data_IF_167274349266
#
_entry.id   IF_167274349266
#
_cell.length_a   1.000
_cell.length_b   1.000
_cell.length_c   1.000
_cell.angle_alpha   90.00
_cell.angle_beta   90.00
_cell.angle_gamma   90.00
#
_symmetry.space_group_name_H-M   'P 1'
#
loop_
_entity.id
_entity.type
_entity.pdbx_description
1 polymer ?
#
# COMPACT_ATOMS: atom_id res chain seq x y z
N UNK A 1 22.20 19.15 16.20
CA UNK A 1 21.91 18.88 15.08
C UNK A 1 20.64 19.22 14.43
N UNK A 2 20.43 20.52 13.69
CA UNK A 2 19.61 20.87 12.96
C UNK A 2 18.64 19.53 12.28
N UNK A 3 17.49 19.74 12.69
CA UNK A 3 16.45 18.40 11.96
C UNK A 3 16.29 19.59 10.45
N UNK A 4 16.87 19.31 9.18
CA UNK A 4 16.35 20.05 8.01
C UNK A 4 14.59 19.46 7.98
N UNK A 5 14.20 20.54 8.32
CA UNK A 5 12.53 20.81 8.25
C UNK A 5 12.15 20.87 6.62
N UNK A 6 12.61 19.82 5.83
CA UNK A 6 12.19 19.80 4.50
C UNK A 6 10.97 19.08 4.44
N UNK A 7 10.04 19.94 4.19
CA UNK A 7 8.20 19.43 4.70
C UNK A 7 8.55 18.77 3.21
N UNK A 8 8.24 17.07 3.59
CA UNK A 8 8.38 16.06 2.97
C UNK A 8 7.05 16.00 2.27
N UNK A 9 6.68 16.88 1.06
CA UNK A 9 4.81 16.92 1.06
C UNK A 9 4.45 15.55 0.16
N UNK A 10 3.39 14.89 0.87
CA UNK A 10 3.62 13.69 0.57
C UNK A 10 1.98 13.55 0.48
N UNK A 11 1.60 13.50 -1.03
CA UNK A 11 0.40 13.28 -1.83
C UNK A 11 -0.49 12.18 -0.61
N UNK A 12 -1.96 12.79 -0.54
CA UNK A 12 -2.69 11.47 0.20
C UNK A 12 -3.60 11.59 -0.59
N UNK A 13 -4.11 10.06 -1.07
CA UNK A 13 -5.31 9.96 -1.98
C UNK A 13 -6.16 8.95 -1.38
N UNK A 14 -7.36 9.90 -1.05
CA UNK A 14 -8.82 9.26 -0.08
C UNK A 14 -9.48 9.45 -1.29
N UNK A 15 -10.38 8.28 -1.02
CA UNK A 15 -11.78 7.78 -2.28
C UNK A 15 -12.46 6.80 -1.43
N UNK A 16 -13.80 6.61 -1.55
CA UNK A 16 -14.56 6.19 -0.87
C UNK A 16 -14.94 4.80 -1.56
N UNK A 17 -15.24 3.41 -1.22
CA UNK A 17 -15.49 2.20 -1.83
C UNK A 17 -16.90 2.05 -0.82
N UNK A 18 -17.80 1.58 -1.84
CA UNK A 18 -19.09 0.64 -0.93
C UNK A 18 -19.11 -0.70 -1.03
N UNK A 19 -17.81 -1.17 -0.68
CA UNK A 19 -17.00 -2.33 -0.30
C UNK A 19 -16.75 -2.48 1.08
N UNK A 20 -17.33 -4.28 1.31
CA UNK A 20 -17.18 -4.55 3.12
C UNK A 20 -15.03 -4.58 3.30
N UNK A 21 -15.03 -3.56 4.13
CA UNK A 21 -13.34 -3.94 4.29
C UNK A 21 -12.75 -5.22 3.65
N UNK A 22 -13.43 -6.21 4.80
CA UNK A 22 -12.74 -7.52 4.79
C UNK A 22 -12.64 -8.32 3.01
N UNK A 23 -13.30 -7.68 2.23
CA UNK A 23 -13.39 -8.32 1.19
C UNK A 23 -12.34 -7.58 0.19
N UNK A 24 -12.04 -6.59 0.67
CA UNK A 24 -11.15 -6.22 0.20
C UNK A 24 -9.63 -6.60 0.53
N UNK A 25 -9.26 -6.71 1.61
CA UNK A 25 -8.38 -7.12 1.98
C UNK A 25 -7.89 -8.86 1.67
N UNK A 26 -8.84 -9.38 1.52
CA UNK A 26 -8.63 -10.70 0.86
C UNK A 26 -8.21 -10.80 -0.24
N UNK A 27 -9.05 -9.65 -1.27
CA UNK A 27 -8.93 -9.22 -2.34
C UNK A 27 -7.01 -9.04 -2.60
N UNK A 28 -6.85 -8.16 -1.79
CA UNK A 28 -5.20 -7.87 -2.19
C UNK A 28 -4.25 -8.83 -1.47
N UNK A 29 -4.99 -9.72 -0.43
CA UNK A 29 -3.94 -10.58 -0.10
C UNK A 29 -3.93 -11.75 -1.50
N UNK A 30 -4.97 -12.26 -1.98
CA UNK A 30 -4.69 -12.99 -3.36
C UNK A 30 -4.34 -12.61 -4.23
N UNK A 31 -4.09 -11.25 -4.50
CA UNK A 31 -3.41 -10.27 -5.24
C UNK A 31 -1.72 -10.69 -5.03
N UNK A 32 -1.65 -11.09 -3.87
CA UNK A 32 -0.16 -11.38 -3.66
C UNK A 32 0.55 -12.61 -4.37
N UNK A 33 -0.57 -13.44 -4.56
CA UNK A 33 0.44 -14.85 -5.37
C UNK A 33 -0.31 -15.07 -6.43
N UNK A 34 -0.72 -13.97 -7.36
CA UNK A 34 -1.07 -14.20 -8.71
C UNK A 34 -0.38 -13.01 -9.55
N UNK A 35 0.71 -12.08 -9.04
CA UNK A 35 1.26 -11.52 -9.41
C UNK A 35 2.59 -11.32 -8.88
N UNK A 36 3.38 -11.28 -10.12
CA UNK A 36 5.05 -10.53 -9.45
C UNK A 36 5.33 -9.45 -9.88
N UNK A 37 4.43 -8.49 -10.21
CA UNK A 37 5.12 -6.87 -10.49
C UNK A 37 5.59 -6.22 -9.02
N UNK A 38 4.44 -6.41 -8.39
CA UNK A 38 4.43 -5.80 -6.97
C UNK A 38 4.52 -6.41 -5.79
N UNK A 39 5.01 -6.37 -4.73
CA UNK A 39 4.69 -7.36 -3.54
C UNK A 39 4.09 -6.48 -2.64
N UNK A 40 2.69 -7.21 -2.28
CA UNK A 40 1.84 -7.21 -1.64
C UNK A 40 2.11 -7.21 0.03
N UNK A 41 2.24 -6.45 1.16
CA UNK A 41 1.88 -7.17 2.68
C UNK A 41 1.19 -6.38 3.33
N UNK A 42 -0.09 -7.52 3.75
CA UNK A 42 -1.01 -7.15 4.43
C UNK A 42 -0.62 -7.40 6.12
N UNK A 43 -1.16 -5.93 7.08
CA UNK A 43 -0.54 -5.98 8.39
C UNK A 43 -2.59 -5.16 8.97
N UNK A 44 -2.73 -6.50 9.89
CA UNK A 44 -4.36 -6.02 9.96
C UNK A 44 -4.88 -5.34 8.66
N UNK A 45 -5.35 -4.05 9.09
CA UNK A 45 -6.36 -3.30 7.96
C UNK A 45 -5.23 -2.60 7.25
N UNK A 46 -4.31 -2.36 7.08
CA UNK A 46 -3.01 -1.93 6.69
C UNK A 46 -2.86 -2.84 5.40
N UNK A 47 -2.48 -2.35 4.15
CA UNK A 47 -1.81 -2.70 3.02
C UNK A 47 -0.66 -1.76 2.20
N UNK A 48 0.44 -2.68 2.62
CA UNK A 48 1.50 -2.15 1.65
C UNK A 48 1.80 -2.72 0.39
N UNK A 49 2.10 -1.73 -0.77
CA UNK A 49 2.37 -2.18 -2.17
C UNK A 49 3.89 -1.91 -2.25
N UNK A 50 4.48 -2.71 -2.88
CA UNK A 50 6.03 -1.91 -2.72
C UNK A 50 6.11 -2.43 -4.18
N UNK A 51 6.97 -1.51 -4.98
CA UNK A 51 7.32 -1.81 -6.56
C UNK A 51 8.67 -2.70 -6.29
N UNK A 52 9.33 -3.96 -6.79
CA UNK A 52 10.74 -4.38 -7.28
C UNK A 52 11.53 -3.31 -7.79
N UNK A 53 12.47 -2.60 -7.02
CA UNK A 53 13.37 -2.34 -7.75
C UNK A 53 14.19 -2.27 -8.36
N UNK A 54 13.92 -2.09 -9.94
CA UNK A 54 15.00 -2.71 -10.75
C UNK A 54 16.21 -1.97 -10.58
N UNK A 55 17.30 -3.14 -10.65
CA UNK A 55 18.46 -2.90 -10.37
C UNK A 55 19.49 -2.14 -10.95
#
# INVERSE_FOLDING_TARGET
MELSNEIDLRPRFKFDIDTVNEKLLKEFEKTKTSQSDFIVSRIDDHVFIKFPKQS
#
